data_IF_640671706258
#
_entry.id   IF_640671706258
#
_cell.length_a   1.000
_cell.length_b   1.000
_cell.length_c   1.000
_cell.angle_alpha   90.00
_cell.angle_beta   90.00
_cell.angle_gamma   90.00
#
_symmetry.space_group_name_H-M   'P 1'
#
loop_
_entity.id
_entity.type
_entity.pdbx_description
1 polymer ?
#
# COMPACT_ATOMS: atom_id res chain seq x y z
N UNK A 1 -6.05 10.52 21.27
CA UNK A 1 -5.24 12.11 20.29
C UNK A 1 -6.12 12.82 20.24
N UNK A 2 -7.24 12.48 19.34
CA UNK A 2 -8.25 13.62 18.81
C UNK A 2 -9.39 13.98 19.97
N UNK A 3 -10.08 12.59 20.29
CA UNK A 3 -10.53 12.51 21.32
C UNK A 3 -10.31 13.30 22.72
N UNK A 4 -9.16 13.41 22.81
CA UNK A 4 -9.02 13.59 24.15
C UNK A 4 -8.08 15.10 23.88
N UNK A 5 -8.45 15.80 22.51
CA UNK A 5 -8.26 17.30 22.76
C UNK A 5 -6.32 17.63 22.43
N UNK A 6 -5.49 16.75 22.21
CA UNK A 6 -3.96 16.36 22.33
C UNK A 6 -3.97 16.32 20.85
N UNK A 7 -4.09 16.18 19.68
CA UNK A 7 -4.33 16.47 18.31
C UNK A 7 -5.87 17.02 18.51
N UNK A 8 -5.82 18.02 16.70
CA UNK A 8 -7.06 18.72 16.50
C UNK A 8 -7.43 18.00 14.42
N UNK A 9 -6.66 17.63 14.34
CA UNK A 9 -6.91 16.69 12.93
C UNK A 9 -5.79 15.65 12.83
N UNK A 10 -6.13 14.41 11.60
CA UNK A 10 -5.52 13.46 11.59
C UNK A 10 -5.12 13.24 9.89
N UNK A 11 -3.86 12.85 9.41
CA UNK A 11 -4.21 12.12 7.93
C UNK A 11 -3.76 10.82 7.99
N UNK A 12 -4.20 10.22 6.74
CA UNK A 12 -4.06 8.75 6.70
C UNK A 12 -2.63 8.25 6.24
N UNK A 13 -2.42 7.34 6.45
CA UNK A 13 -0.97 6.59 5.78
C UNK A 13 -1.25 5.54 4.58
N UNK A 14 -0.80 5.49 3.78
CA UNK A 14 0.06 6.51 3.17
C UNK A 14 -0.75 7.73 2.26
N UNK A 15 -0.31 8.96 2.24
CA UNK A 15 -0.94 10.24 1.76
C UNK A 15 -0.02 10.73 1.01
N UNK A 16 -0.85 11.04 -0.31
CA UNK A 16 -0.69 12.10 -1.11
C UNK A 16 0.17 13.25 -0.91
N UNK A 17 0.46 13.71 -1.96
CA UNK A 17 1.13 15.30 -1.65
C UNK A 17 -0.68 16.12 -1.60
N UNK A 18 -1.30 15.76 -2.69
CA UNK A 18 -2.71 16.61 -2.71
C UNK A 18 -3.35 16.93 -1.05
N UNK A 19 -3.34 15.53 -0.51
CA UNK A 19 -3.76 15.74 1.03
C UNK A 19 -3.17 16.43 2.00
N UNK A 20 -1.52 16.47 1.95
CA UNK A 20 -0.67 17.43 2.14
C UNK A 20 -0.93 18.72 2.20
N UNK A 21 -1.25 19.27 1.16
CA UNK A 21 -1.26 20.34 0.31
C UNK A 21 -2.73 20.86 0.89
N UNK A 22 -4.00 20.05 1.27
CA UNK A 22 -5.16 20.61 1.83
C UNK A 22 -5.59 20.71 3.53
N UNK A 23 -4.13 19.80 4.08
CA UNK A 23 -4.17 19.93 4.96
C UNK A 23 -2.83 21.20 6.12
N UNK A 24 -2.07 21.47 4.59
CA UNK A 24 -1.38 22.60 5.17
C UNK A 24 -2.51 24.19 4.74
N UNK A 25 -3.21 23.94 4.31
CA UNK A 25 -4.35 25.19 3.66
C UNK A 25 -5.14 24.99 5.01
N UNK A 26 -5.92 24.06 5.85
CA UNK A 26 -6.71 23.72 7.09
C UNK A 26 -5.59 24.57 8.20
N UNK A 27 -4.37 24.34 8.33
CA UNK A 27 -3.29 24.45 9.14
C UNK A 27 -3.57 26.18 9.14
N UNK A 28 -3.36 26.74 7.86
CA UNK A 28 -3.05 28.24 7.56
C UNK A 28 -4.35 28.64 8.48
N UNK A 29 -5.76 28.71 7.98
CA UNK A 29 -6.58 28.73 8.10
C UNK A 29 -7.31 28.68 9.53
N UNK A 30 -6.12 27.80 10.05
CA UNK A 30 -7.09 27.11 11.90
C UNK A 30 -8.22 26.38 11.87
N UNK A 31 -9.10 25.78 10.87
CA UNK A 31 -10.17 24.90 10.60
C UNK A 31 -9.51 23.41 10.63
N UNK A 32 -9.77 22.95 11.78
CA UNK A 32 -9.51 21.57 11.65
C UNK A 32 -10.65 21.04 11.99
N UNK A 33 -10.56 19.32 11.35
CA UNK A 33 -11.44 18.33 11.49
C UNK A 33 -11.86 17.61 12.32
N UNK A 34 -11.20 17.82 13.61
CA UNK A 34 -11.29 17.20 14.84
C UNK A 34 -11.72 16.06 15.05
N UNK A 35 -12.47 15.11 15.93
CA UNK A 35 -12.81 13.89 16.13
C UNK A 35 -13.38 13.11 14.98
N UNK A 36 -14.49 14.22 13.85
CA UNK A 36 -14.83 13.68 12.83
C UNK A 36 -14.12 13.21 11.74
N UNK A 37 -12.80 13.52 12.03
CA UNK A 37 -11.68 13.20 10.97
C UNK A 37 -11.33 11.76 10.19
N UNK A 38 -11.30 11.37 12.16
CA UNK A 38 -10.94 9.52 12.40
C UNK A 38 -12.24 8.74 11.20
N UNK A 39 -13.77 9.20 11.75
CA UNK A 39 -14.20 8.55 10.83
C UNK A 39 -14.25 8.90 9.19
N UNK A 40 -14.12 9.95 8.22
CA UNK A 40 -13.87 10.48 7.23
C UNK A 40 -12.70 9.81 7.07
N UNK A 41 -11.60 9.50 7.54
CA UNK A 41 -9.96 8.52 7.25
C UNK A 41 -10.55 7.08 7.17
N UNK A 42 -11.42 6.46 8.04
CA UNK A 42 -12.04 5.06 8.33
C UNK A 42 -12.94 4.75 6.86
N UNK A 43 -13.44 6.08 6.37
CA UNK A 43 -14.58 5.40 5.18
C UNK A 43 -13.95 5.58 4.16
N UNK A 44 -12.84 6.42 3.91
CA UNK A 44 -11.68 6.20 2.77
C UNK A 44 -10.89 5.29 3.00
N UNK A 45 -10.60 4.83 3.57
CA UNK A 45 -9.70 3.40 4.02
C UNK A 45 -10.82 2.16 3.30
N UNK A 46 -12.16 2.62 3.66
CA UNK A 46 -12.76 1.03 3.12
C UNK A 46 -13.09 1.33 1.01
N UNK A 47 -12.71 2.20 0.50
CA UNK A 47 -12.67 1.74 -1.14
C UNK A 47 -11.61 1.55 -1.33
N UNK A 48 -10.57 0.60 -1.05
CA UNK A 48 -9.65 -0.05 -1.93
C UNK A 48 -10.71 -1.42 -2.71
N UNK A 49 -10.36 -0.90 -4.33
CA UNK A 49 -10.68 -2.76 -4.84
C UNK A 49 -10.11 -3.81 -3.86
N UNK A 50 -11.51 -4.57 -4.28
CA UNK A 50 -10.94 -5.76 -3.00
C UNK A 50 -10.57 -6.86 -5.33
N UNK A 51 -9.10 -7.46 -4.73
CA UNK A 51 -8.72 -8.33 -5.57
C UNK A 51 -8.46 -9.57 -5.12
N UNK A 52 -8.96 -9.65 -4.20
CA UNK A 52 -9.29 -11.11 -3.99
C UNK A 52 -9.43 -12.33 -4.51
N UNK A 53 -8.68 -13.26 -4.52
CA UNK A 53 -8.46 -14.78 -5.29
C UNK A 53 -7.71 -14.86 -6.69
N UNK A 54 -6.98 -13.00 -6.25
CA UNK A 54 -5.67 -13.06 -7.64
C UNK A 54 -4.36 -13.66 -6.98
N UNK A 55 -3.84 -13.97 -7.73
CA UNK A 55 -2.28 -14.80 -7.64
C UNK A 55 -1.07 -14.20 -7.98
N UNK A 56 -0.40 -13.14 -7.47
CA UNK A 56 0.56 -12.61 -8.15
C UNK A 56 2.22 -13.08 -7.49
N UNK A 57 3.20 -13.11 -8.44
CA UNK A 57 4.09 -13.23 -8.03
C UNK A 57 4.88 -11.83 -8.31
N UNK A 58 6.02 -11.74 -7.68
CA UNK A 58 6.73 -10.78 -7.27
C UNK A 58 8.20 -10.90 -7.31
N UNK A 59 8.63 -10.60 -7.91
CA UNK A 59 10.48 -10.63 -8.57
C UNK A 59 11.07 -9.32 -7.97
N UNK A 60 11.86 -9.79 -7.40
CA UNK A 60 13.42 -8.52 -7.30
C UNK A 60 14.30 -9.24 -6.51
N UNK A 61 15.57 -8.65 -6.87
CA UNK A 61 16.91 -9.15 -6.23
C UNK A 61 16.90 -9.13 -4.32
N UNK A 62 16.25 -7.55 -4.58
CA UNK A 62 16.51 -7.22 -3.22
C UNK A 62 15.41 -7.20 -2.07
N UNK A 63 15.97 -7.60 -0.96
CA UNK A 63 14.43 -8.05 0.02
C UNK A 63 13.61 -7.06 0.48
N UNK A 64 13.84 -5.66 0.27
CA UNK A 64 12.95 -4.72 1.06
C UNK A 64 12.25 -4.47 -0.18
N UNK A 65 12.63 -4.28 -1.22
CA UNK A 65 11.81 -3.93 -2.13
C UNK A 65 10.92 -5.14 -2.33
N UNK A 66 11.11 -6.38 -2.43
CA UNK A 66 9.90 -7.55 -2.29
C UNK A 66 8.87 -7.37 -1.16
N UNK A 67 9.44 -7.01 0.25
CA UNK A 67 8.81 -6.71 1.28
C UNK A 67 7.98 -5.66 1.07
N UNK A 68 8.14 -4.17 0.49
CA UNK A 68 7.43 -3.72 0.15
C UNK A 68 6.48 -3.10 -1.03
N UNK A 69 6.98 -4.12 -1.77
CA UNK A 69 5.66 -4.63 -2.98
C UNK A 69 4.49 -5.35 -2.23
N UNK A 70 4.96 -6.59 -1.77
CA UNK A 70 4.05 -7.70 -0.94
C UNK A 70 3.24 -6.87 -0.10
N UNK A 71 3.97 -5.88 1.10
CA UNK A 71 2.90 -5.08 1.76
C UNK A 71 1.67 -4.43 1.27
N UNK A 72 2.54 -3.67 -0.08
CA UNK A 72 1.23 -3.25 -0.79
C UNK A 72 0.36 -3.32 -1.43
N UNK A 73 0.41 -4.77 -1.87
CA UNK A 73 -0.15 -5.68 -2.58
C UNK A 73 -1.19 -6.53 -1.49
N UNK A 74 -0.82 -6.97 -0.65
CA UNK A 74 -1.80 -7.25 0.52
C UNK A 74 -2.58 -6.45 0.81
N UNK A 75 -2.37 -5.24 0.77
CA UNK A 75 -3.51 -4.60 1.60
C UNK A 75 -4.96 -4.32 0.38
N UNK A 76 -4.90 -4.71 -0.50
CA UNK A 76 -6.02 -5.10 -1.44
C UNK A 76 -6.41 -6.55 -1.74
N UNK A 77 -6.68 -7.65 -0.34
CA UNK A 77 -6.42 -8.71 -0.37
C UNK A 77 -5.82 -9.78 -1.50
N UNK A 78 -4.51 -9.29 -2.20
CA UNK A 78 -3.88 -10.28 -3.35
C UNK A 78 -3.24 -11.41 -2.25
N UNK A 79 -3.32 -12.74 -3.04
CA UNK A 79 -2.10 -13.58 -2.67
C UNK A 79 -0.79 -13.40 -3.35
N UNK A 80 0.18 -13.03 -2.49
CA UNK A 80 1.66 -12.76 -3.16
C UNK A 80 2.41 -13.96 -2.78
N UNK A 81 2.90 -14.52 -3.75
CA UNK A 81 4.30 -14.98 -4.12
C UNK A 81 5.70 -14.05 -3.87
N UNK A 82 6.73 -14.61 -3.61
CA UNK A 82 7.94 -13.81 -3.62
C UNK A 82 9.12 -14.74 -4.20
N UNK A 83 9.89 -14.19 -4.70
CA UNK A 83 11.01 -14.74 -5.53
C UNK A 83 12.13 -13.76 -5.43
N UNK A 84 13.56 -13.92 -5.07
CA UNK A 84 14.94 -13.62 -5.15
C UNK A 84 15.35 -13.24 -6.67
N UNK A 85 15.04 -14.38 -7.55
CA UNK A 85 15.71 -14.10 -8.43
C UNK A 85 14.77 -14.64 -9.97
N UNK A 86 15.58 -14.82 -10.84
CA UNK A 86 14.68 -14.84 -12.34
C UNK A 86 14.16 -16.62 -12.41
N UNK A 87 15.60 -17.15 -12.26
CA UNK A 87 15.54 -18.37 -11.57
C UNK A 87 14.42 -19.15 -11.00
N UNK A 88 14.44 -19.03 -9.94
CA UNK A 88 13.31 -19.11 -8.87
C UNK A 88 11.55 -19.11 -8.92
N UNK A 89 11.90 -17.79 -10.17
CA UNK A 89 10.31 -17.23 -10.77
C UNK A 89 9.99 -18.34 -11.83
N UNK A 90 10.82 -18.45 -12.22
CA UNK A 90 11.15 -19.54 -13.55
C UNK A 90 9.71 -20.67 -13.05
N UNK A 91 10.89 -21.60 -11.93
CA UNK A 91 10.70 -22.41 -11.12
C UNK A 91 9.18 -22.48 -10.61
N UNK A 92 8.55 -21.08 -10.34
CA UNK A 92 7.68 -21.20 -9.31
C UNK A 92 6.84 -21.14 -10.51
N UNK A 93 6.31 -20.67 -11.36
CA UNK A 93 5.73 -20.64 -12.90
C UNK A 93 5.68 -21.62 -13.63
N UNK A 94 6.55 -22.51 -13.17
CA UNK A 94 6.26 -24.31 -13.91
C UNK A 94 5.22 -24.95 -13.11
N UNK A 95 5.27 -24.38 -11.79
CA UNK A 95 4.71 -25.63 -10.82
C UNK A 95 3.01 -24.97 -10.04
N UNK A 96 2.99 -23.45 -10.36
CA UNK A 96 1.55 -22.63 -9.72
C UNK A 96 1.43 -21.80 -10.96
N UNK A 97 -0.01 -21.68 -11.08
CA UNK A 97 -0.81 -20.35 -11.84
C UNK A 97 -0.46 -19.28 -11.40
N UNK A 98 -0.30 -18.24 -12.29
CA UNK A 98 -0.14 -16.70 -11.41
C UNK A 98 -1.24 -16.02 -12.57
N UNK A 99 -1.62 -14.91 -12.08
CA UNK A 99 -2.81 -13.92 -12.88
C UNK A 99 -2.01 -12.55 -13.21
N UNK A 100 -0.44 -12.49 -12.58
CA UNK A 100 0.13 -11.63 -12.75
C UNK A 100 1.63 -11.61 -12.55
N UNK A 101 2.85 -11.67 -13.03
CA UNK A 101 3.85 -11.52 -12.56
C UNK A 101 4.69 -9.61 -12.28
N UNK A 102 5.06 -8.97 -11.17
CA UNK A 102 5.63 -8.29 -10.85
C UNK A 102 6.97 -8.79 -11.19
N UNK A 103 7.97 -8.13 -12.11
CA UNK A 103 9.78 -8.28 -12.34
C UNK A 103 10.20 -7.57 -12.64
N UNK A 104 11.77 -7.16 -11.29
CA UNK A 104 12.22 -5.91 -11.07
C UNK A 104 13.01 -6.50 -12.93
N UNK A 105 12.76 -5.17 -13.56
CA UNK A 105 14.32 -5.08 -15.03
C UNK A 105 15.31 -4.79 -14.93
N UNK A 106 15.99 -4.62 -13.38
CA UNK A 106 16.99 -4.03 -13.10
C UNK A 106 17.94 -5.15 -12.19
N UNK A 107 17.15 -6.21 -12.01
CA UNK A 107 17.81 -7.43 -11.83
C UNK A 107 18.79 -7.96 -12.88
N UNK A 108 20.35 -8.11 -11.61
CA UNK A 108 21.48 -8.37 -12.19
C UNK A 108 21.10 -10.13 -12.63
N UNK A 109 21.21 -10.52 -14.14
CA UNK A 109 21.61 -11.84 -14.68
C UNK A 109 22.32 -11.98 -15.52
#
# INVERSE_FOLDING_TARGET
MLASGRARDVLNLPFERGELREMAERIRVREFRGPAAIAEVAAVASELPDFSGLRILAVDDNLVNREVLKDALVTFNIDVTLAESGEEALDLVSLNDYDLVFMDCSMPG
#
